data_IF_939903415615
#
_entry.id   IF_939903415615
#
_cell.length_a   1.000
_cell.length_b   1.000
_cell.length_c   1.000
_cell.angle_alpha   90.00
_cell.angle_beta   90.00
_cell.angle_gamma   90.00
#
_symmetry.space_group_name_H-M   'P 1'
#
loop_
_entity.id
_entity.type
_entity.pdbx_description
1 polymer ?
#
# COMPACT_ATOMS: atom_id res chain seq x y z
N UNK A 1 91.11 -18.55 -10.15
CA UNK A 1 90.62 -19.01 -8.54
C UNK A 1 89.22 -19.98 -8.54
N UNK A 2 89.65 -20.83 -7.85
CA UNK A 2 87.76 -21.84 -7.67
C UNK A 2 87.00 -21.31 -7.11
N UNK A 3 85.99 -21.41 -7.16
CA UNK A 3 85.03 -22.72 -5.91
C UNK A 3 83.96 -22.89 -6.17
N UNK A 4 83.49 -24.13 -6.80
CA UNK A 4 81.83 -24.80 -6.62
C UNK A 4 81.84 -24.87 -5.43
N UNK A 5 80.03 -24.83 -5.20
CA UNK A 5 79.77 -25.51 -3.96
C UNK A 5 78.49 -25.55 -4.34
N UNK A 6 77.30 -27.11 -3.78
CA UNK A 6 76.51 -27.42 -4.42
C UNK A 6 75.61 -27.82 -3.47
N UNK A 7 74.48 -28.07 -4.10
CA UNK A 7 73.16 -29.26 -3.92
C UNK A 7 72.60 -28.21 -2.32
N UNK A 8 71.35 -28.66 -2.22
CA UNK A 8 70.37 -29.15 -0.85
C UNK A 8 68.94 -28.22 -0.94
N UNK A 9 67.60 -28.35 -1.13
CA UNK A 9 66.93 -30.01 -1.52
C UNK A 9 65.96 -29.64 -0.64
N UNK A 10 64.78 -29.53 -1.07
CA UNK A 10 63.24 -29.45 -0.25
C UNK A 10 62.16 -29.98 -1.57
N UNK A 11 62.14 -31.10 -1.80
CA UNK A 11 60.21 -31.79 -2.00
C UNK A 11 59.18 -31.41 -1.32
N UNK A 12 58.65 -30.79 -1.77
CA UNK A 12 56.74 -30.35 -0.86
C UNK A 12 55.90 -30.35 -2.22
N UNK A 13 55.45 -31.44 -1.80
CA UNK A 13 53.79 -31.64 -2.39
C UNK A 13 53.24 -30.37 -2.71
N UNK A 14 52.44 -30.21 -3.99
CA UNK A 14 50.95 -29.97 -4.59
C UNK A 14 49.75 -30.36 -4.09
N UNK A 15 49.79 -29.77 -2.70
CA UNK A 15 48.32 -30.25 -2.43
C UNK A 15 47.44 -29.44 -3.17
N UNK A 16 46.36 -30.21 -4.03
CA UNK A 16 45.03 -29.81 -4.10
C UNK A 16 44.26 -29.79 -3.38
N UNK A 17 44.00 -27.67 -3.43
CA UNK A 17 42.86 -26.90 -2.63
C UNK A 17 41.97 -26.17 -3.61
N UNK A 18 41.06 -27.11 -3.42
CA UNK A 18 39.85 -26.59 -3.68
C UNK A 18 39.28 -25.42 -3.64
N UNK A 19 39.42 -24.77 -3.32
CA UNK A 19 38.85 -23.06 -2.44
C UNK A 19 37.42 -22.93 -3.32
N UNK A 20 36.55 -23.26 -3.46
CA UNK A 20 34.93 -23.25 -3.96
C UNK A 20 34.86 -21.45 -3.26
N UNK A 21 35.03 -20.54 -4.15
CA UNK A 21 34.54 -19.13 -3.88
C UNK A 21 33.08 -19.20 -4.21
N UNK A 22 32.58 -19.66 -2.81
CA UNK A 22 31.16 -19.45 -2.64
C UNK A 22 30.38 -18.15 -3.03
N UNK A 23 30.33 -17.46 -4.01
CA UNK A 23 29.96 -16.05 -3.69
C UNK A 23 28.46 -16.26 -3.16
N UNK A 24 28.94 -15.98 -2.19
CA UNK A 24 27.47 -15.23 -1.33
C UNK A 24 26.77 -14.06 -2.17
N UNK A 25 25.64 -14.48 -2.97
CA UNK A 25 24.73 -13.22 -3.36
C UNK A 25 25.03 -11.59 -2.28
N UNK A 26 26.07 -11.23 -2.74
CA UNK A 26 25.83 -9.46 -1.77
C UNK A 26 24.47 -8.83 -2.42
N UNK A 27 23.05 -9.14 -1.48
CA UNK A 27 22.43 -8.50 -1.89
C UNK A 27 22.84 -6.83 -1.69
N UNK A 28 22.86 -5.98 -2.72
CA UNK A 28 23.18 -4.49 -2.86
C UNK A 28 22.44 -4.12 -1.38
N UNK A 29 24.02 -3.84 -0.12
CA UNK A 29 23.42 -3.37 0.73
C UNK A 29 22.94 -2.05 0.25
N UNK A 30 21.69 -1.69 0.98
CA UNK A 30 20.73 -0.31 0.69
C UNK A 30 19.83 -0.47 -0.25
N UNK A 31 19.18 -1.84 -0.88
CA UNK A 31 18.04 -1.41 -1.69
C UNK A 31 16.68 -1.87 -0.81
N UNK A 32 16.08 -0.95 -0.43
CA UNK A 32 14.85 -0.98 0.22
C UNK A 32 13.85 -2.31 -0.41
N UNK A 33 13.80 -3.47 0.31
CA UNK A 33 12.84 -4.05 -0.34
C UNK A 33 11.95 -4.15 -1.09
N UNK A 34 11.56 -4.61 -2.35
CA UNK A 34 10.47 -4.98 -3.37
C UNK A 34 9.26 -6.00 -3.08
N UNK A 35 8.32 -5.78 -2.99
CA UNK A 35 7.19 -6.87 -2.98
C UNK A 35 6.95 -7.43 -4.34
N UNK A 36 6.92 -8.61 -4.19
CA UNK A 36 6.87 -9.39 -5.35
C UNK A 36 5.29 -9.01 -5.78
N UNK A 37 4.78 -9.44 -7.01
CA UNK A 37 3.88 -9.25 -8.08
C UNK A 37 2.83 -9.28 -7.47
N UNK A 38 2.90 -10.27 -6.93
CA UNK A 38 1.40 -10.98 -5.77
C UNK A 38 1.35 -10.63 -4.47
N UNK A 39 2.17 -9.65 -4.13
CA UNK A 39 1.62 -8.90 -2.91
C UNK A 39 1.70 -7.75 -3.46
N UNK A 40 1.69 -7.14 -4.35
CA UNK A 40 1.51 -5.79 -4.99
C UNK A 40 0.05 -5.72 -5.17
N UNK A 41 -1.08 -4.74 -4.84
CA UNK A 41 -2.42 -4.35 -4.78
C UNK A 41 -2.41 -3.80 -6.32
N UNK A 42 -3.46 -3.32 -6.68
CA UNK A 42 -3.73 -2.24 -8.22
C UNK A 42 -3.14 -2.88 -9.62
N UNK A 43 -2.89 -3.97 -9.93
CA UNK A 43 -2.49 -4.73 -10.81
C UNK A 43 -4.17 -4.85 -11.48
N UNK A 44 -4.49 -4.76 -12.60
CA UNK A 44 -5.66 -4.72 -13.51
C UNK A 44 -6.96 -5.99 -12.82
N UNK A 45 -6.33 -6.82 -11.97
CA UNK A 45 -6.84 -8.24 -11.35
C UNK A 45 -6.77 -7.87 -9.53
N UNK A 46 -6.13 -7.09 -8.98
CA UNK A 46 -6.49 -6.70 -7.45
C UNK A 46 -7.08 -5.17 -7.25
N UNK A 47 -8.15 -5.67 -6.49
CA UNK A 47 -9.04 -4.58 -5.82
C UNK A 47 -8.09 -3.98 -4.75
N UNK A 48 -8.27 -2.68 -4.96
CA UNK A 48 -7.27 -1.42 -4.04
C UNK A 48 -7.46 -2.31 -2.08
N UNK A 49 -8.63 -2.74 -2.00
CA UNK A 49 -8.66 -3.37 -0.44
C UNK A 49 -7.65 -4.56 -0.34
N UNK A 50 -6.81 -4.99 -1.79
CA UNK A 50 -5.82 -6.39 -1.69
C UNK A 50 -4.80 -5.27 -0.30
N UNK A 51 -4.28 -4.32 -0.14
CA UNK A 51 -3.67 -3.57 0.92
C UNK A 51 -3.97 -4.27 2.01
N UNK A 52 -5.12 -4.42 2.60
CA UNK A 52 -5.34 -4.16 3.86
C UNK A 52 -6.23 -5.48 4.23
N UNK A 53 -6.40 -6.05 5.39
CA UNK A 53 -7.39 -7.14 5.74
C UNK A 53 -7.96 -6.86 6.99
N UNK A 54 -9.40 -7.80 6.93
CA UNK A 54 -10.38 -7.28 8.58
C UNK A 54 -9.82 -7.37 9.73
N UNK A 55 -10.04 -7.05 10.74
CA UNK A 55 -9.55 -7.02 11.74
C UNK A 55 -10.67 -7.77 12.54
N UNK A 56 -10.89 -8.46 13.22
CA UNK A 56 -12.01 -8.81 13.73
C UNK A 56 -13.06 -9.13 13.01
N UNK A 57 -14.80 -9.45 13.56
CA UNK A 57 -15.96 -9.30 12.73
C UNK A 57 -16.05 -7.98 12.95
N UNK A 58 -16.78 -7.82 11.33
CA UNK A 58 -17.59 -6.47 10.78
C UNK A 58 -18.80 -6.08 11.31
N UNK A 59 -19.26 -4.93 12.00
CA UNK A 59 -21.00 -4.78 12.43
C UNK A 59 -20.98 -4.63 10.93
N UNK A 60 -22.31 -5.04 10.73
CA UNK A 60 -23.59 -4.64 9.69
C UNK A 60 -24.67 -4.21 10.25
N UNK A 61 -25.45 -3.25 9.76
CA UNK A 61 -26.92 -2.97 10.19
C UNK A 61 -27.43 -3.62 10.24
N UNK A 62 -28.24 -4.13 11.20
CA UNK A 62 -29.55 -4.86 11.64
C UNK A 62 -31.17 -4.03 11.29
N UNK A 63 -30.92 -3.28 10.87
CA UNK A 63 -32.33 -2.22 10.40
C UNK A 63 -32.00 -1.91 9.38
N UNK A 64 -32.95 -1.41 8.57
CA UNK A 64 -32.81 -0.69 6.90
C UNK A 64 -32.28 0.98 7.46
N UNK A 65 -31.31 1.12 6.47
CA UNK A 65 -30.25 2.34 6.39
C UNK A 65 -31.09 3.32 5.61
N UNK A 66 -31.04 4.64 6.41
CA UNK A 66 -31.23 5.99 5.24
C UNK A 66 -29.80 6.45 4.76
N UNK A 67 -29.83 7.36 3.59
CA UNK A 67 -28.92 7.53 3.13
C UNK A 67 -27.72 8.58 3.84
N UNK A 68 -26.86 7.97 3.73
CA UNK A 68 -25.88 8.69 4.97
C UNK A 68 -25.49 7.27 5.80
N UNK A 69 -26.42 6.96 6.07
CA UNK A 69 -26.13 5.73 7.02
C UNK A 69 -25.23 4.35 7.02
N UNK A 70 -24.12 4.17 8.15
CA UNK A 70 -23.52 3.21 7.66
C UNK A 70 -23.88 2.13 7.66
N UNK A 71 -23.91 1.14 6.71
CA UNK A 71 -24.14 -0.85 6.35
C UNK A 71 -23.62 -1.27 6.96
N UNK A 72 -21.74 -1.14 6.85
CA UNK A 72 -20.88 -2.25 7.22
C UNK A 72 -20.05 -1.13 8.34
N UNK A 73 -19.22 -1.59 8.97
CA UNK A 73 -18.12 -1.25 9.78
C UNK A 73 -17.32 -2.42 10.41
N UNK A 74 -15.87 -2.34 9.93
CA UNK A 74 -14.87 -3.36 10.43
C UNK A 74 -13.46 -1.92 10.29
N UNK A 75 -13.01 -2.72 11.08
CA UNK A 75 -11.53 -2.44 11.49
C UNK A 75 -10.71 -3.41 10.22
N UNK A 76 -9.63 -2.73 10.64
CA UNK A 76 -8.66 -3.39 9.23
C UNK A 76 -6.88 -2.97 9.54
N UNK A 77 -6.08 -3.56 9.53
CA UNK A 77 -4.58 -3.32 9.13
C UNK A 77 -4.21 -3.72 7.83
N UNK A 78 -3.16 -3.24 7.25
CA UNK A 78 -2.29 -3.02 6.20
C UNK A 78 -1.63 -4.75 6.13
N UNK A 79 -1.55 -5.10 5.05
CA UNK A 79 -1.35 -6.79 4.90
C UNK A 79 0.56 -6.58 5.10
N UNK A 80 1.06 -5.40 4.67
CA UNK A 80 2.39 -5.04 4.39
C UNK A 80 2.93 -3.85 5.13
N UNK A 81 3.58 -4.15 6.20
CA UNK A 81 4.46 -2.89 6.59
C UNK A 81 5.68 -2.64 7.00
N UNK A 82 5.98 -1.47 7.39
CA UNK A 82 7.66 -1.69 7.31
C UNK A 82 8.12 -0.48 8.53
N UNK A 83 9.64 -0.22 8.44
CA UNK A 83 10.39 0.72 9.54
C UNK A 83 11.45 1.47 8.43
N UNK A 84 11.37 2.94 8.26
CA UNK A 84 12.24 3.53 7.28
C UNK A 84 13.84 3.04 8.66
N UNK A 85 14.74 2.74 7.74
CA UNK A 85 15.95 2.93 8.19
C UNK A 85 16.93 3.85 8.19
N UNK A 86 16.51 4.97 7.77
CA UNK A 86 17.23 6.34 7.36
C UNK A 86 16.36 7.20 7.72
N UNK A 87 17.09 8.29 7.36
CA UNK A 87 15.89 9.82 7.73
C UNK A 87 15.72 9.96 5.82
N UNK A 88 14.41 9.83 5.99
CA UNK A 88 13.61 10.63 4.14
C UNK A 88 13.50 11.98 4.15
N UNK A 89 14.00 12.97 3.55
CA UNK A 89 14.32 14.61 3.75
C UNK A 89 13.86 14.63 1.96
N UNK A 90 13.12 15.25 1.76
CA UNK A 90 12.44 15.93 0.40
C UNK A 90 11.73 17.13 0.49
N UNK A 91 12.69 17.54 -0.11
CA UNK A 91 12.31 19.31 -0.47
C UNK A 91 10.89 19.57 -1.69
N UNK A 92 10.03 19.98 -1.45
CA UNK A 92 9.15 20.62 -2.26
C UNK A 92 8.71 21.89 -2.64
N UNK A 93 8.56 22.36 -3.67
CA UNK A 93 7.96 24.14 -3.71
C UNK A 93 6.52 23.64 -3.05
N UNK A 94 5.79 22.63 -3.43
CA UNK A 94 4.19 22.63 -3.23
C UNK A 94 3.97 21.24 -1.96
N UNK A 95 4.91 21.13 -1.36
CA UNK A 95 5.07 20.21 -0.50
C UNK A 95 6.03 20.79 0.80
N UNK A 96 5.88 22.06 1.67
CA UNK A 96 6.88 22.68 2.46
C UNK A 96 7.50 21.00 3.53
N UNK A 97 8.80 20.67 2.97
CA UNK A 97 9.87 20.05 3.97
C UNK A 97 9.01 18.81 4.48
N UNK A 98 9.87 17.53 3.41
CA UNK A 98 9.01 16.33 3.65
C UNK A 98 10.40 16.15 4.82
N UNK A 99 9.90 15.31 6.10
CA UNK A 99 11.49 14.76 6.57
C UNK A 99 10.07 13.33 7.66
N UNK A 100 10.56 12.31 7.09
CA UNK A 100 10.22 11.48 8.26
C UNK A 100 12.00 10.74 9.02
N UNK A 101 11.29 10.66 10.14
CA UNK A 101 12.98 10.16 10.61
C UNK A 101 12.66 8.41 10.44
N UNK A 102 14.06 7.79 10.64
CA UNK A 102 14.45 6.98 10.81
C UNK A 102 14.16 6.29 11.85
N UNK A 103 13.34 4.91 11.97
CA UNK A 103 12.49 4.31 13.19
C UNK A 103 10.81 4.35 12.67
N UNK A 104 10.30 5.50 11.42
CA UNK A 104 8.99 6.12 11.52
C UNK A 104 8.45 4.75 10.78
N UNK A 105 7.29 4.35 11.32
CA UNK A 105 6.49 2.98 11.12
C UNK A 105 5.73 3.83 9.33
N UNK A 106 5.73 2.55 8.71
CA UNK A 106 5.30 2.71 7.57
C UNK A 106 4.68 1.61 6.92
N UNK A 107 3.54 1.74 5.70
CA UNK A 107 2.63 0.97 5.18
C UNK A 107 2.72 0.63 3.55
N UNK A 108 2.54 0.07 2.91
CA UNK A 108 2.41 -0.15 1.00
C UNK A 108 0.72 -0.02 1.28
N UNK A 109 0.73 0.94 0.77
CA UNK A 109 -0.90 1.78 -0.26
C UNK A 109 -0.93 1.58 -1.72
N UNK A 110 -0.48 0.75 -2.57
CA UNK A 110 -0.33 -0.05 -3.41
C UNK A 110 0.18 0.40 -4.43
N UNK A 111 0.17 -0.62 -5.65
CA UNK A 111 1.11 0.12 -7.03
C UNK A 111 0.02 0.96 -8.02
N UNK A 112 0.66 1.52 -8.23
CA UNK A 112 0.19 2.76 -9.43
C UNK A 112 1.02 2.26 -10.15
N UNK A 113 0.32 2.88 -11.75
CA UNK A 113 1.25 3.28 -12.90
C UNK A 113 1.30 4.53 -13.15
N UNK A 114 2.44 5.49 -13.21
CA UNK A 114 2.76 6.35 -13.76
C UNK A 114 1.72 6.66 -15.12
N UNK A 115 1.22 7.74 -15.39
CA UNK A 115 0.60 8.20 -16.92
C UNK A 115 1.42 9.39 -17.00
N UNK A 116 2.01 9.08 -17.80
CA UNK A 116 2.65 10.46 -18.69
C UNK A 116 2.32 10.90 -20.12
N UNK A 117 2.87 12.32 -20.92
CA UNK A 117 2.90 12.15 -22.30
C UNK A 117 3.11 11.17 -23.03
N UNK A 118 4.13 10.34 -22.93
CA UNK A 118 4.99 9.25 -23.30
C UNK A 118 4.04 7.78 -23.36
N UNK A 119 3.25 7.87 -22.63
CA UNK A 119 1.67 6.24 -22.26
C UNK A 119 2.30 6.20 -20.89
N UNK A 120 1.74 5.06 -20.73
CA UNK A 120 1.55 3.87 -19.28
C UNK A 120 3.38 3.79 -18.61
N UNK A 121 3.81 4.41 -17.27
CA UNK A 121 4.73 3.85 -17.03
C UNK A 121 4.64 2.89 -16.32
N UNK A 122 5.69 2.11 -15.61
CA UNK A 122 6.06 0.87 -14.69
C UNK A 122 5.02 0.99 -13.80
N UNK A 123 4.39 0.04 -13.39
CA UNK A 123 3.70 0.05 -11.79
C UNK A 123 4.91 0.71 -10.59
N UNK A 124 5.04 1.38 -9.69
CA UNK A 124 5.60 2.01 -9.28
C UNK A 124 4.61 1.48 -7.48
N UNK A 125 5.43 1.49 -6.46
CA UNK A 125 5.46 1.02 -5.06
C UNK A 125 4.71 2.10 -4.53
N UNK A 126 3.73 2.52 -3.74
CA UNK A 126 3.69 3.34 -3.15
C UNK A 126 3.65 2.89 -1.74
N UNK A 127 4.45 3.99 -0.63
CA UNK A 127 4.75 3.25 0.21
C UNK A 127 4.65 4.88 1.07
N UNK A 128 3.62 4.38 2.31
CA UNK A 128 3.29 5.58 3.38
C UNK A 128 4.18 5.78 4.63
N UNK A 129 4.81 6.64 5.46
CA UNK A 129 5.63 6.68 6.53
C UNK A 129 4.78 7.72 7.10
N UNK A 130 4.67 7.72 8.74
CA UNK A 130 3.90 8.26 9.58
C UNK A 130 5.25 9.24 10.50
N UNK A 131 5.70 10.17 10.35
CA UNK A 131 6.92 11.00 10.90
C UNK A 131 6.49 11.62 12.14
N UNK A 132 6.00 10.67 13.15
CA UNK A 132 5.53 10.99 14.27
C UNK A 132 4.56 11.85 14.42
N UNK A 133 3.05 11.75 15.26
CA UNK A 133 2.04 12.25 15.46
C UNK A 133 2.86 14.21 16.36
N UNK A 134 2.85 14.85 15.19
CA UNK A 134 3.14 16.11 16.13
C UNK A 134 1.95 17.13 15.35
N UNK A 135 0.94 17.28 16.51
CA UNK A 135 -0.07 18.78 16.67
C UNK A 135 0.05 19.38 15.20
N UNK A 136 -0.51 18.61 14.56
CA UNK A 136 -0.88 19.12 13.18
C UNK A 136 -0.13 19.84 12.48
N UNK A 137 0.36 19.27 10.72
CA UNK A 137 0.00 19.75 9.68
C UNK A 137 0.09 18.35 8.99
N UNK A 138 0.66 16.96 9.27
CA UNK A 138 0.80 15.92 8.41
C UNK A 138 1.00 14.70 9.44
N UNK A 139 0.08 14.13 8.97
CA UNK A 139 0.24 12.57 9.31
C UNK A 139 0.91 11.45 8.97
N UNK A 140 1.35 12.14 7.52
CA UNK A 140 2.07 11.16 6.26
C UNK A 140 2.79 11.11 5.30
N UNK A 141 3.68 10.93 4.91
CA UNK A 141 4.10 11.48 3.87
C UNK A 141 3.76 9.81 2.86
N UNK A 142 3.76 10.21 1.71
CA UNK A 142 3.44 8.83 1.25
C UNK A 142 4.67 9.38 -0.03
N UNK A 143 5.23 7.91 -0.71
CA UNK A 143 6.23 8.08 -1.37
C UNK A 143 6.27 7.23 -2.96
N UNK A 144 6.23 7.34 -4.07
CA UNK A 144 6.13 6.48 -5.14
C UNK A 144 7.13 5.92 -5.66
N UNK A 145 7.62 5.14 -5.21
CA UNK A 145 9.21 4.23 -5.23
C UNK A 145 9.47 4.07 -6.95
N UNK A 146 10.44 4.78 -7.53
CA UNK A 146 11.34 4.27 -9.18
C UNK A 146 12.17 3.32 -8.69
N UNK A 147 12.24 2.18 -9.80
CA UNK A 147 13.73 1.53 -10.18
C UNK A 147 14.79 2.17 -10.11
N UNK A 148 14.54 3.71 -10.58
CA UNK A 148 16.10 4.79 -10.20
C UNK A 148 16.62 5.02 -9.20
N UNK A 149 16.37 4.51 -8.35
CA UNK A 149 16.83 5.11 -6.52
C UNK A 149 16.09 6.30 -6.18
N UNK A 150 15.10 7.04 -6.77
CA UNK A 150 14.13 8.21 -6.72
C UNK A 150 13.13 7.68 -6.24
N UNK A 151 12.46 8.43 -5.19
CA UNK A 151 10.78 8.53 -4.94
C UNK A 151 10.20 10.28 -5.57
N UNK A 152 9.11 9.99 -5.97
CA UNK A 152 7.88 11.03 -6.33
C UNK A 152 7.32 11.03 -4.58
N UNK A 153 6.80 12.39 -4.45
CA UNK A 153 5.69 12.93 -3.56
C UNK A 153 4.85 12.80 -4.12
N UNK A 154 4.04 11.59 -3.14
CA UNK A 154 2.48 11.73 -4.34
C UNK A 154 1.77 13.06 -3.25
N UNK A 155 0.85 13.37 -3.55
CA UNK A 155 -0.01 14.68 -3.46
C UNK A 155 -1.16 14.78 -2.31
N UNK A 156 -0.80 15.64 -0.71
CA UNK A 156 -1.37 14.72 0.17
C UNK A 156 -3.07 15.34 0.66
N UNK A 157 -3.81 15.69 -0.69
CA UNK A 157 -5.09 16.17 -1.06
C UNK A 157 -5.88 14.94 -0.97
N UNK A 158 -5.49 13.57 -1.16
CA UNK A 158 -5.51 12.02 -1.37
C UNK A 158 -6.17 11.78 0.30
N UNK A 159 -6.87 10.39 0.74
CA UNK A 159 -7.15 10.15 1.90
C UNK A 159 -5.60 9.27 2.00
N UNK A 160 -4.69 9.41 3.12
CA UNK A 160 -3.99 8.94 3.15
C UNK A 160 -4.14 7.66 3.81
N UNK A 161 -5.08 7.16 4.50
CA UNK A 161 -5.57 5.69 4.80
C UNK A 161 -5.86 4.65 3.68
N UNK A 162 -6.64 5.16 2.48
CA UNK A 162 -6.92 4.09 1.61
C UNK A 162 -6.54 5.00 0.24
N UNK A 163 -6.12 4.08 -0.63
CA UNK A 163 -6.06 5.19 -1.48
C UNK A 163 -6.89 4.12 -2.62
N UNK A 164 -7.96 4.59 -3.51
CA UNK A 164 -8.89 3.71 -4.73
C UNK A 164 -8.06 4.77 -5.95
N UNK A 165 -7.57 5.29 -6.30
CA UNK A 165 -7.22 5.90 -7.29
C UNK A 165 -5.91 6.54 -7.06
N UNK A 166 -5.21 6.61 -7.48
CA UNK A 166 -3.89 7.87 -7.60
C UNK A 166 -2.88 7.81 -9.37
N UNK A 167 -3.59 8.48 -10.32
CA UNK A 167 -2.56 9.05 -11.86
C UNK A 167 -1.66 9.93 -10.74
N UNK A 168 -0.61 9.47 -10.81
CA UNK A 168 0.58 10.67 -10.90
C UNK A 168 0.32 11.44 -12.29
N UNK A 169 -0.10 13.04 -12.50
CA UNK A 169 -0.14 13.66 -13.45
C UNK A 169 1.05 14.02 -14.31
N UNK A 170 1.15 13.54 -15.35
CA UNK A 170 2.19 14.56 -15.72
C UNK A 170 2.20 16.11 -15.43
N UNK A 171 3.70 15.72 -14.96
CA UNK A 171 4.14 17.28 -13.81
C UNK A 171 5.09 17.15 -13.46
N UNK A 172 5.96 18.33 -13.02
CA UNK A 172 7.18 18.56 -12.44
C UNK A 172 6.78 17.47 -10.54
N UNK A 173 6.88 16.33 -10.52
CA UNK A 173 6.77 15.74 -9.26
C UNK A 173 8.07 16.46 -8.58
N UNK A 174 7.60 16.61 -7.21
CA UNK A 174 8.45 16.49 -6.52
C UNK A 174 9.53 14.94 -5.92
N UNK A 175 10.70 15.33 -5.95
CA UNK A 175 11.82 14.04 -5.67
C UNK A 175 12.03 14.13 -4.30
N UNK A 176 12.51 13.07 -3.75
CA UNK A 176 13.61 12.86 -2.83
C UNK A 176 14.23 11.30 -3.37
N UNK A 177 15.65 11.07 -2.67
CA UNK A 177 15.57 10.18 -2.66
C UNK A 177 14.71 8.44 -2.21
N UNK A 178 15.15 7.74 -3.21
CA UNK A 178 14.14 6.15 -2.94
C UNK A 178 14.34 5.64 -1.28
N UNK A 179 13.19 5.85 -0.56
CA UNK A 179 12.83 5.59 1.12
C UNK A 179 14.14 4.34 1.28
N UNK A 180 14.58 3.69 2.33
CA UNK A 180 14.88 2.56 2.40
C UNK A 180 14.35 2.33 3.86
N UNK A 181 13.85 0.74 3.76
CA UNK A 181 13.16 0.61 4.84
C UNK A 181 13.24 -1.15 5.38
N UNK A 182 12.84 -1.58 6.02
CA UNK A 182 12.43 -2.68 6.85
C UNK A 182 11.31 -3.04 6.85
N UNK A 183 10.86 -4.24 5.50
CA UNK A 183 9.71 -5.19 5.67
C UNK A 183 9.79 -5.39 7.65
N UNK A 184 8.57 -5.33 8.23
CA UNK A 184 8.41 -5.72 9.46
C UNK A 184 7.30 -5.55 10.01
N UNK A 185 6.14 -6.33 10.93
CA UNK A 185 5.43 -5.95 11.29
C UNK A 185 5.57 -4.92 12.15
N UNK A 186 4.85 -3.46 12.21
CA UNK A 186 4.79 -2.36 12.88
C UNK A 186 3.30 -2.13 13.12
N UNK A 187 3.01 -1.39 14.31
CA UNK A 187 1.84 -0.90 14.44
C UNK A 187 1.91 0.66 13.99
N UNK A 188 0.64 0.72 13.38
CA UNK A 188 0.00 1.89 12.63
C UNK A 188 -0.70 2.77 13.84
N UNK A 189 -0.08 3.94 14.38
CA UNK A 189 -0.73 4.53 15.57
C UNK A 189 -1.70 5.37 14.87
N UNK A 190 -3.05 4.69 14.15
CA UNK A 190 -4.33 5.21 13.95
C UNK A 190 -5.67 4.48 14.14
N UNK A 191 -6.85 4.75 14.24
CA UNK A 191 -7.66 3.56 14.68
C UNK A 191 -8.58 3.95 13.29
N UNK A 192 -7.62 2.22 12.31
CA UNK A 192 -7.91 1.90 11.43
C UNK A 192 -9.22 1.30 11.01
N UNK A 193 -10.28 1.84 10.38
CA UNK A 193 -11.92 1.78 10.48
C UNK A 193 -12.23 2.16 9.11
N UNK A 194 -12.75 1.04 8.60
CA UNK A 194 -13.31 1.49 7.27
C UNK A 194 -14.62 1.36 7.25
N UNK A 195 -15.79 2.26 6.95
CA UNK A 195 -17.33 1.98 7.03
C UNK A 195 -17.76 2.63 5.31
N UNK A 196 -18.72 1.41 5.26
CA UNK A 196 -19.32 1.45 3.70
C UNK A 196 -20.90 2.07 4.18
N UNK A 197 -21.18 3.54 3.69
CA UNK A 197 -22.23 3.71 4.02
C UNK A 197 -23.08 3.93 2.92
N UNK A 198 -23.85 4.42 2.84
CA UNK A 198 -25.68 4.21 1.94
C UNK A 198 -25.51 5.60 1.47
N UNK A 199 -25.23 5.97 0.20
CA UNK A 199 -25.12 7.17 -0.33
C UNK A 199 -26.43 7.61 -1.11
N UNK A 200 -27.38 6.47 -0.77
CA UNK A 200 -28.45 6.64 -1.90
C UNK A 200 -28.99 6.01 -3.23
N UNK A 201 -29.96 6.07 -3.87
CA UNK A 201 -29.59 5.36 -5.44
C UNK A 201 -29.78 6.04 -6.15
N UNK A 202 -28.91 5.74 -7.42
CA UNK A 202 -29.08 6.15 -8.85
C UNK A 202 -29.75 5.22 -9.74
N UNK A 203 -31.06 5.90 -9.73
CA UNK A 203 -31.71 4.91 -10.61
C UNK A 203 -32.41 4.05 -10.17
N UNK A 204 -32.26 2.85 -10.49
CA UNK A 204 -32.45 1.38 -9.65
C UNK A 204 -31.53 0.92 -9.14
N UNK A 205 -29.77 2.03 -8.62
CA UNK A 205 -28.57 1.03 -8.47
C UNK A 205 -28.17 1.53 -6.94
N UNK A 206 -28.22 1.38 -6.20
CA UNK A 206 -27.62 1.68 -4.93
C UNK A 206 -26.06 2.09 -4.64
N UNK A 207 -26.30 3.32 -4.07
CA UNK A 207 -24.60 4.09 -4.36
C UNK A 207 -24.09 3.74 -2.84
N UNK A 208 -22.95 3.21 -2.68
CA UNK A 208 -22.10 3.05 -1.89
C UNK A 208 -20.97 3.79 -1.02
N UNK A 209 -20.91 4.34 -0.30
CA UNK A 209 -19.83 5.41 -0.19
C UNK A 209 -18.81 4.59 0.86
N UNK A 210 -17.57 4.54 0.57
CA UNK A 210 -16.41 3.30 1.74
C UNK A 210 -15.64 4.92 1.75
N UNK A 211 -15.74 5.15 3.53
CA UNK A 211 -15.12 6.09 4.44
C UNK A 211 -13.31 5.04 5.09
N UNK A 212 -12.39 5.63 5.28
CA UNK A 212 -11.62 5.54 6.21
C UNK A 212 -11.16 6.81 6.61
N UNK A 213 -10.56 6.63 7.87
CA UNK A 213 -10.09 7.78 8.72
C UNK A 213 -11.34 8.54 8.40
N UNK A 214 -12.73 8.65 8.73
CA UNK A 214 -13.54 9.40 8.47
C UNK A 214 -13.43 10.76 7.23
N UNK A 215 -12.94 9.84 6.34
CA UNK A 215 -12.68 10.53 4.68
C UNK A 215 -13.09 9.82 3.73
N UNK A 216 -13.96 10.29 3.12
CA UNK A 216 -14.88 9.10 1.89
C UNK A 216 -13.18 9.01 0.84
N UNK A 217 -13.29 7.57 0.48
CA UNK A 217 -12.24 6.73 -0.48
C UNK A 217 -12.90 7.00 -2.12
N UNK A 218 -14.29 6.47 -2.04
CA UNK A 218 -15.22 5.99 -3.28
C UNK A 218 -16.43 5.73 -3.09
N UNK A 219 -16.88 6.65 -4.06
CA UNK A 219 -18.29 6.02 -4.20
C UNK A 219 -18.30 5.05 -5.21
N UNK A 220 -19.16 3.66 -5.37
CA UNK A 220 -19.55 2.90 -5.81
C UNK A 220 -21.22 2.99 -6.50
N UNK A 221 -21.59 2.77 -7.78
CA UNK A 221 -22.66 2.06 -7.66
C UNK A 221 -23.21 0.59 -8.32
N UNK A 222 -23.93 0.20 -7.28
CA UNK A 222 -24.10 -1.32 -7.66
C UNK A 222 -24.44 -1.65 -8.82
N UNK A 223 -24.13 -3.14 -9.65
CA UNK A 223 -24.93 -3.06 -10.93
C UNK A 223 -25.72 -4.17 -10.00
N UNK A 224 -26.84 -4.69 -10.92
CA UNK A 224 -27.72 -5.59 -10.41
C UNK A 224 -27.05 -7.33 -10.76
N UNK A 225 -27.09 -8.50 -9.68
CA UNK A 225 -26.77 -9.54 -10.74
C UNK A 225 -28.17 -9.73 -11.10
N UNK A 226 -27.80 -11.25 -12.15
CA UNK A 226 -28.78 -12.15 -12.36
C UNK A 226 -29.98 -12.73 -11.68
N UNK A 227 -29.79 -12.85 -10.31
CA UNK A 227 -30.40 -12.91 -9.32
C UNK A 227 -31.25 -12.21 -8.97
N UNK A 228 -31.26 -10.79 -9.29
CA UNK A 228 -31.73 -9.79 -8.67
C UNK A 228 -31.04 -8.96 -7.69
N UNK A 229 -30.47 -9.78 -6.94
CA UNK A 229 -29.57 -8.48 -5.77
C UNK A 229 -28.81 -8.18 -6.46
N UNK A 230 -28.37 -6.80 -5.32
CA UNK A 230 -27.23 -5.97 -5.35
C UNK A 230 -25.58 -6.49 -4.79
N UNK A 231 -24.75 -7.08 -4.74
CA UNK A 231 -23.75 -7.45 -4.06
C UNK A 231 -22.48 -6.60 -3.80
N UNK A 232 -22.10 -6.26 -2.96
CA UNK A 232 -21.18 -5.54 -2.43
C UNK A 232 -19.82 -6.27 -1.83
N UNK A 233 -18.71 -6.08 -2.56
CA UNK A 233 -17.26 -7.00 -1.85
C UNK A 233 -16.48 -5.82 -0.92
N UNK A 234 -16.80 -6.64 0.23
CA UNK A 234 -16.12 -6.07 1.34
C UNK A 234 -14.72 -6.39 1.66
N UNK A 235 -13.69 -5.78 2.61
CA UNK A 235 -12.80 -6.47 2.86
C UNK A 235 -13.14 -7.35 4.31
N UNK A 236 -14.27 -6.83 4.71
CA UNK A 236 -14.59 -7.68 5.76
C UNK A 236 -15.67 -9.25 5.43
N UNK A 237 -15.14 -9.34 4.06
CA UNK A 237 -16.20 -10.88 2.67
C UNK A 237 -17.98 -9.63 2.41
N UNK A 238 -18.59 -10.51 1.99
CA UNK A 238 -19.38 -10.37 0.69
C UNK A 238 -20.63 -10.22 1.41
N UNK A 239 -21.90 -9.33 1.05
CA UNK A 239 -22.69 -8.55 1.53
C UNK A 239 -23.89 -8.60 0.13
N UNK A 240 -24.99 -9.06 0.33
CA UNK A 240 -26.63 -8.36 -0.41
C UNK A 240 -26.92 -7.45 0.28
N UNK A 241 -27.45 -6.32 -0.88
CA UNK A 241 -28.04 -5.18 -0.34
C UNK A 241 -29.67 -5.22 -1.52
N UNK A 242 -31.12 -4.82 -0.77
CA UNK A 242 -31.43 -4.22 -1.12
C UNK A 242 -33.06 -3.74 -0.71
N UNK A 243 -33.99 -2.77 -1.59
CA UNK A 243 -34.73 -1.94 -1.23
C UNK A 243 -35.08 -2.26 0.36
N UNK A 244 -35.77 -2.00 0.97
CA UNK A 244 -36.17 -1.84 2.45
C UNK A 244 -37.92 -2.10 2.04
N UNK A 245 -38.32 -3.71 2.44
CA UNK A 245 -40.27 -3.17 2.37
C UNK A 245 -40.65 -2.35 3.11
N UNK A 246 -41.91 -1.76 1.85
CA UNK A 246 -42.57 -0.43 1.92
C UNK A 246 -41.74 0.66 1.81
N UNK A 247 -40.61 0.78 2.29
CA UNK A 247 -39.38 1.94 2.01
C UNK A 247 -38.29 2.21 1.00
N UNK A 248 -38.91 2.49 -0.17
CA UNK A 248 -38.08 1.97 -1.42
C UNK A 248 -36.66 2.59 -1.26
N UNK A 249 -36.77 3.69 -0.10
CA UNK A 249 -35.53 5.18 -0.07
C UNK A 249 -34.32 4.42 0.93
N UNK A 250 -34.83 3.53 1.74
CA UNK A 250 -33.96 2.70 2.30
C UNK A 250 -33.27 1.18 1.97
N UNK A 251 -32.28 1.26 2.44
CA UNK A 251 -31.81 -0.71 2.14
C UNK A 251 -31.58 -1.15 2.79
N UNK A 252 -31.68 -2.39 2.91
CA UNK A 252 -31.34 -3.89 3.68
C UNK A 252 -30.01 -4.36 3.30
N UNK A 253 -29.26 -4.25 4.21
CA UNK A 253 -28.38 -5.15 3.72
C UNK A 253 -28.32 -6.22 4.74
N UNK A 254 -27.98 -7.88 3.81
CA UNK A 254 -27.50 -9.22 4.52
C UNK A 254 -26.24 -9.50 4.22
N UNK A 255 -25.79 -10.75 5.30
CA UNK A 255 -24.46 -11.31 4.52
C UNK A 255 -24.77 -12.03 3.86
N UNK A 256 -23.79 -12.21 2.69
CA UNK A 256 -24.13 -12.78 1.16
C UNK A 256 -23.59 -14.57 1.89
N UNK A 257 -24.61 -15.67 1.58
CA UNK A 257 -24.10 -17.18 1.27
C UNK A 257 -22.62 -17.11 0.19
#
# INVERSE_FOLDING_TARGET
MMKSVFLGGAMALALLGLSACGSVPAAPLNAAPTLTPEQRAGDASVQFSGVITAVGPATIASQPVDKGGTLIKSAYRYRHTAELVEDVVGFSITVPGVQAPKGAPGYYAGTFRSFSQRGVGEPSELWCFLPKVVGGKRDNICLLRSDTGVAAIAPTRMNPWLWTQFSPASGTFDYTHAPVFELRPVEIPAELQLEYRFAGWQGDKPRIAAFAGGREVQTTALSRQADGRFVLKTVAGVVSLSAAPGNPDQVVVVVAP
#
